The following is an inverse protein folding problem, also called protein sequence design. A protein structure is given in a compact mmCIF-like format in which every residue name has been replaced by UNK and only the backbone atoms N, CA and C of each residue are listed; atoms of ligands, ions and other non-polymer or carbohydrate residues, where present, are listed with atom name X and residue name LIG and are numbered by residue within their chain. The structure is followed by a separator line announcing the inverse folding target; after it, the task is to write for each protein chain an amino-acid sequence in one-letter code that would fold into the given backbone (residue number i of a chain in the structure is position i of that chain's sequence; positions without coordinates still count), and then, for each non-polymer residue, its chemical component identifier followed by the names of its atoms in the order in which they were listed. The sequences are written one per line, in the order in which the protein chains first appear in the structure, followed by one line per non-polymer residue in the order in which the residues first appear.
data_IF_447497971652
#
_entry.id   IF_447497971652
#
_cell.length_a   1.000
_cell.length_b   1.000
_cell.length_c   1.000
_cell.angle_alpha   90.00
_cell.angle_beta   90.00
_cell.angle_gamma   90.00
#
_symmetry.space_group_name_H-M   'P 1'
#
loop_
_entity.id
_entity.type
_entity.pdbx_description
1 polymer ?
#
# COMPACT_ATOMS: atom_id res chain seq x y z
N UNK A 1 72.94 -39.79 -30.66
CA UNK A 1 72.16 -41.20 -29.94
C UNK A 1 70.85 -40.12 -29.55
N UNK A 2 69.79 -40.40 -30.25
CA UNK A 2 68.38 -41.07 -30.12
C UNK A 2 67.86 -41.04 -29.03
N UNK A 3 66.43 -40.81 -29.10
CA UNK A 3 65.31 -40.69 -30.01
C UNK A 3 64.45 -39.33 -29.73
N UNK A 4 63.72 -38.97 -30.31
CA UNK A 4 62.32 -40.02 -30.62
C UNK A 4 60.84 -39.68 -29.66
N UNK A 5 60.23 -39.59 -29.57
CA UNK A 5 58.64 -39.84 -29.70
C UNK A 5 58.12 -39.07 -28.60
N UNK A 6 56.70 -38.69 -28.00
CA UNK A 6 55.72 -38.41 -28.97
C UNK A 6 54.92 -37.39 -28.31
N UNK A 7 53.83 -37.28 -29.16
CA UNK A 7 52.92 -36.25 -29.10
C UNK A 7 51.62 -36.46 -28.14
N UNK A 8 51.36 -36.22 -27.70
CA UNK A 8 50.08 -36.61 -26.69
C UNK A 8 48.63 -35.74 -26.73
N UNK A 9 47.36 -35.87 -27.89
CA UNK A 9 46.42 -35.13 -28.17
C UNK A 9 45.25 -35.13 -27.21
N UNK A 10 45.29 -33.85 -26.48
CA UNK A 10 43.54 -34.26 -25.60
C UNK A 10 42.69 -33.43 -25.91
N UNK A 11 41.48 -33.86 -26.47
CA UNK A 11 40.79 -33.18 -27.23
C UNK A 11 39.76 -33.00 -25.96
N UNK A 12 39.30 -31.46 -25.60
CA UNK A 12 38.51 -31.31 -24.71
C UNK A 12 37.13 -31.27 -25.19
N UNK A 13 36.78 -32.46 -24.80
CA UNK A 13 34.99 -32.50 -25.28
C UNK A 13 33.99 -31.47 -24.20
N UNK A 14 33.89 -30.63 -24.85
CA UNK A 14 32.67 -29.95 -24.30
C UNK A 14 31.27 -29.75 -23.92
N UNK A 15 30.58 -30.41 -23.16
CA UNK A 15 29.42 -30.99 -23.41
C UNK A 15 28.42 -29.33 -23.19
N UNK A 16 27.68 -29.45 -24.45
CA UNK A 16 26.98 -28.20 -24.27
C UNK A 16 25.28 -28.52 -24.04
N UNK A 17 25.13 -28.24 -22.54
CA UNK A 17 23.93 -28.32 -21.56
C UNK A 17 22.94 -27.25 -21.96
N UNK A 18 22.02 -27.12 -22.86
CA UNK A 18 21.57 -26.64 -23.38
C UNK A 18 19.96 -26.93 -22.48
N UNK A 19 20.04 -26.14 -21.18
CA UNK A 19 18.68 -26.26 -20.30
C UNK A 19 17.63 -25.27 -21.14
N UNK A 20 16.40 -26.09 -20.33
CA UNK A 20 15.22 -26.17 -20.74
C UNK A 20 14.30 -24.34 -20.48
N UNK A 21 13.98 -24.06 -21.66
CA UNK A 21 12.71 -23.27 -20.90
C UNK A 21 11.95 -22.22 -20.02
N UNK A 22 11.63 -20.77 -20.03
CA UNK A 22 10.13 -20.54 -20.02
C UNK A 22 9.34 -19.72 -20.61
N UNK A 23 8.31 -20.71 -20.77
CA UNK A 23 7.24 -20.40 -22.18
C UNK A 23 6.96 -19.13 -21.01
N UNK A 24 6.90 -17.79 -21.57
CA UNK A 24 6.24 -16.65 -21.09
C UNK A 24 4.87 -16.91 -21.65
N UNK A 25 3.52 -17.66 -20.40
CA UNK A 25 2.50 -16.96 -21.70
C UNK A 25 1.98 -15.67 -20.73
N UNK A 26 0.93 -14.90 -21.10
CA UNK A 26 0.52 -13.67 -21.12
C UNK A 26 0.48 -13.65 -19.20
N UNK A 27 0.89 -12.92 -18.81
CA UNK A 27 0.54 -12.59 -17.67
C UNK A 27 -0.39 -12.15 -17.26
N UNK A 28 -1.85 -12.75 -17.20
CA UNK A 28 -3.24 -11.89 -17.52
C UNK A 28 -3.52 -11.65 -15.82
N UNK A 29 -3.19 -10.69 -15.84
CA UNK A 29 -3.08 -9.80 -14.22
C UNK A 29 -2.53 -7.92 -13.92
N UNK A 30 -2.93 -7.53 -15.23
CA UNK A 30 -2.75 -5.99 -15.14
C UNK A 30 -3.85 -5.51 -14.18
N UNK A 31 -3.66 -5.87 -13.37
CA UNK A 31 -4.91 -4.82 -11.78
C UNK A 31 -4.18 -3.40 -12.72
N UNK A 32 -5.50 -2.39 -12.72
CA UNK A 32 -5.00 -0.73 -12.63
C UNK A 32 -4.01 -0.40 -11.53
N UNK A 33 -3.34 0.31 -12.18
CA UNK A 33 -2.16 1.20 -11.38
C UNK A 33 -2.90 2.70 -10.52
N UNK A 34 -3.00 2.50 -9.50
CA UNK A 34 -3.44 3.87 -8.44
C UNK A 34 -2.93 5.14 -7.97
N UNK A 35 -2.64 6.11 -8.29
CA UNK A 35 -2.15 6.92 -7.99
C UNK A 35 -2.00 7.34 -6.43
N UNK A 36 -1.50 7.28 -5.35
CA UNK A 36 -1.85 7.75 -3.56
C UNK A 36 -1.16 8.71 -3.79
N UNK A 37 -1.79 10.26 -3.29
CA UNK A 37 -0.90 11.22 -2.78
C UNK A 37 -0.85 11.56 -1.51
N UNK A 38 0.11 11.72 -0.44
CA UNK A 38 -0.24 11.91 1.19
C UNK A 38 0.36 12.92 1.77
N UNK A 39 -0.01 13.86 2.73
CA UNK A 39 0.43 15.54 3.01
C UNK A 39 0.27 15.67 4.12
N UNK A 40 0.73 15.98 4.75
CA UNK A 40 1.20 17.14 5.90
C UNK A 40 0.75 18.57 5.51
N UNK A 41 -0.19 19.19 5.32
CA UNK A 41 -0.52 20.54 5.42
C UNK A 41 -0.55 21.01 6.95
N UNK A 42 -0.25 20.92 7.88
CA UNK A 42 0.16 21.34 8.83
C UNK A 42 1.04 22.02 9.30
N UNK A 43 0.89 23.79 9.70
CA UNK A 43 1.63 24.75 9.88
C UNK A 43 1.84 24.90 10.98
N UNK A 44 2.60 23.84 11.72
CA UNK A 44 2.83 23.65 13.40
C UNK A 44 4.49 23.03 12.80
N UNK A 45 5.24 22.84 14.20
CA UNK A 45 6.30 21.49 14.09
C UNK A 45 6.12 20.13 14.05
N UNK A 46 4.72 19.92 13.63
CA UNK A 46 4.36 18.54 14.31
C UNK A 46 4.87 17.55 12.75
N UNK A 47 5.26 16.86 12.71
CA UNK A 47 4.94 15.50 11.50
C UNK A 47 4.09 14.40 11.86
N UNK A 48 3.70 13.80 10.78
CA UNK A 48 2.79 12.94 11.25
C UNK A 48 3.22 11.49 10.22
N UNK A 49 2.72 11.01 10.07
CA UNK A 49 3.23 9.45 9.89
C UNK A 49 2.23 8.76 8.99
N UNK A 50 1.97 8.56 7.77
CA UNK A 50 0.59 8.55 7.22
C UNK A 50 1.52 6.68 6.26
N UNK A 51 0.71 5.73 7.39
CA UNK A 51 0.78 4.19 6.42
C UNK A 51 -0.66 3.99 5.44
N UNK A 52 0.08 3.53 4.60
CA UNK A 52 -1.20 2.94 3.29
C UNK A 52 -0.72 1.40 2.88
N UNK A 53 -2.00 0.95 3.03
CA UNK A 53 -2.33 -0.22 3.15
C UNK A 53 -3.23 -0.96 2.11
N UNK A 54 -3.71 -2.10 1.71
CA UNK A 54 -4.73 -2.49 0.52
C UNK A 54 -5.40 -3.47 1.32
N UNK A 55 -6.68 -3.99 1.00
CA UNK A 55 -6.99 -5.13 1.70
C UNK A 55 -8.09 -5.91 0.42
N UNK A 56 -8.28 -6.99 0.50
CA UNK A 56 -9.35 -7.54 -0.47
C UNK A 56 -10.86 -6.96 0.48
N UNK A 57 -11.73 -6.44 -0.60
CA UNK A 57 -12.94 -5.85 -0.31
C UNK A 57 -14.17 -6.83 -0.71
N UNK A 58 -15.13 -7.00 -0.07
CA UNK A 58 -15.77 -6.26 1.70
C UNK A 58 -14.95 -6.55 2.66
N UNK A 59 -14.18 -5.93 3.46
CA UNK A 59 -13.76 -6.40 4.58
C UNK A 59 -14.08 -5.38 6.10
N UNK A 60 -13.62 -5.69 7.27
CA UNK A 60 -13.75 -5.30 8.69
C UNK A 60 -12.70 -4.63 8.89
N UNK A 61 -12.73 -3.53 9.59
CA UNK A 61 -11.68 -2.87 10.27
C UNK A 61 -11.88 -2.80 11.41
N UNK A 62 -11.07 -3.45 12.80
CA UNK A 62 -11.64 -2.84 14.06
C UNK A 62 -10.63 -1.73 14.46
N UNK A 63 -11.16 -0.92 15.15
CA UNK A 63 -10.51 0.19 16.22
C UNK A 63 -10.69 -0.69 17.65
N UNK A 64 -9.41 0.45 18.28
CA UNK A 64 -9.49 0.30 19.54
C UNK A 64 -9.32 1.91 20.14
N UNK A 65 -10.18 2.48 20.55
CA UNK A 65 -9.69 4.22 20.93
C UNK A 65 -9.05 4.09 22.46
N UNK A 66 -8.30 4.92 22.94
CA UNK A 66 -7.50 5.92 23.87
C UNK A 66 -8.90 5.63 25.58
N UNK A 67 -10.16 5.59 25.25
CA UNK A 67 -10.97 5.37 26.29
C UNK A 67 -11.24 4.08 26.41
N UNK A 68 -10.56 3.14 25.71
CA UNK A 68 -11.26 1.63 26.12
C UNK A 68 -12.44 1.17 25.31
N UNK A 69 -12.76 2.08 24.26
CA UNK A 69 -13.79 1.45 23.10
C UNK A 69 -13.44 0.81 22.15
N UNK A 70 -13.44 -0.39 22.17
CA UNK A 70 -12.96 -0.70 21.14
C UNK A 70 -14.64 -1.30 19.98
N UNK A 71 -14.02 -1.30 18.55
CA UNK A 71 -15.16 -1.10 17.58
C UNK A 71 -14.56 -2.26 16.35
N UNK A 72 -16.06 -3.02 15.83
CA UNK A 72 -15.61 -3.51 14.26
C UNK A 72 -16.74 -2.63 13.78
N UNK A 73 -16.18 -2.57 12.35
CA UNK A 73 -17.40 -1.78 11.38
C UNK A 73 -16.60 -2.46 10.00
N UNK A 74 -17.55 -2.34 9.07
CA UNK A 74 -17.41 -3.03 7.77
C UNK A 74 -16.41 -1.53 7.11
N UNK A 75 -16.20 -1.67 6.19
CA UNK A 75 -15.86 -0.80 5.02
C UNK A 75 -16.80 -0.39 4.08
N UNK A 76 -16.98 0.42 4.43
CA UNK A 76 -18.27 0.62 2.91
C UNK A 76 -18.03 1.29 1.91
N UNK A 77 -18.81 1.30 1.33
CA UNK A 77 -18.26 1.75 -0.44
C UNK A 77 -18.21 3.36 -0.24
N UNK A 78 -16.91 3.38 -1.16
CA UNK A 78 -16.24 4.83 -1.48
C UNK A 78 -15.53 5.60 -0.52
N UNK A 79 -15.85 6.66 -0.06
CA UNK A 79 -14.43 7.34 0.88
C UNK A 79 -15.28 7.99 2.16
N UNK A 80 -14.69 7.41 3.04
CA UNK A 80 -14.91 7.36 5.11
C UNK A 80 -13.43 7.93 5.37
N UNK A 81 -13.76 9.21 5.84
CA UNK A 81 -12.25 9.68 6.75
C UNK A 81 -13.20 9.32 8.22
N UNK A 82 -12.34 8.89 9.41
CA UNK A 82 -12.93 8.11 10.39
C UNK A 82 -11.76 8.74 11.84
N UNK A 83 -12.40 9.93 12.19
CA UNK A 83 -11.67 10.42 13.90
C UNK A 83 -12.21 9.74 15.04
N UNK A 84 -11.51 10.30 15.62
CA UNK A 84 -12.20 9.24 17.26
C UNK A 84 -12.87 10.21 18.00
N UNK A 85 -12.76 11.40 18.06
CA UNK A 85 -13.85 12.43 18.05
C UNK A 85 -13.15 13.08 19.54
N UNK A 86 -13.60 14.05 20.40
CA UNK A 86 -13.07 15.40 21.10
C UNK A 86 -11.94 14.52 22.10
N UNK A 87 -10.93 15.18 22.09
CA UNK A 87 -9.52 14.85 22.34
C UNK A 87 -8.52 13.43 22.65
N UNK A 88 -9.56 12.36 21.31
CA UNK A 88 -9.38 10.97 21.91
C UNK A 88 -8.66 10.62 20.70
N UNK A 89 -7.84 9.31 20.61
CA UNK A 89 -6.91 9.54 19.58
C UNK A 89 -7.48 7.22 19.30
N UNK A 90 -7.14 6.67 17.88
CA UNK A 90 -6.88 5.46 18.38
C UNK A 90 -5.87 4.78 18.44
N UNK A 91 -5.60 3.90 19.46
CA UNK A 91 -4.56 3.04 20.25
C UNK A 91 -3.87 2.07 18.96
N UNK A 92 -5.01 1.83 18.23
CA UNK A 92 -4.86 0.71 17.05
C UNK A 92 -5.96 0.66 15.99
N UNK A 93 -5.63 0.21 15.04
CA UNK A 93 -6.37 -0.11 13.56
C UNK A 93 -5.84 -1.58 13.40
N UNK A 94 -6.58 -2.19 13.61
CA UNK A 94 -6.51 -3.78 13.46
C UNK A 94 -7.34 -3.97 11.77
N UNK A 95 -6.30 -4.25 11.27
CA UNK A 95 -7.12 -4.89 9.52
C UNK A 95 -7.36 -6.64 9.07
N UNK A 96 -8.13 -6.92 8.01
CA UNK A 96 -7.99 -7.90 7.67
C UNK A 96 -6.87 -8.41 7.64
N UNK A 97 -6.98 -10.02 7.49
CA UNK A 97 -5.84 -10.85 7.04
C UNK A 97 -5.61 -10.80 5.64
N UNK A 98 -6.64 -10.43 4.86
CA UNK A 98 -5.56 -9.93 3.20
C UNK A 98 -5.25 -8.99 3.32
N UNK A 99 -4.80 -8.18 4.11
CA UNK A 99 -4.63 -6.77 4.54
C UNK A 99 -2.85 -6.82 3.90
N UNK A 100 -2.14 -6.11 2.84
CA UNK A 100 -0.91 -5.74 2.65
C UNK A 100 -0.56 -4.09 3.02
N UNK A 101 0.68 -4.08 3.58
CA UNK A 101 1.43 -2.89 3.57
C UNK A 101 1.58 -2.12 2.25
N UNK A 102 1.42 -1.62 1.87
CA UNK A 102 2.15 -0.91 0.82
C UNK A 102 3.32 0.17 1.11
N UNK A 103 3.21 1.08 1.42
CA UNK A 103 4.06 2.35 2.03
C UNK A 103 3.98 2.84 3.49
N UNK A 104 4.64 3.60 3.67
CA UNK A 104 4.60 4.54 5.21
C UNK A 104 5.57 5.42 5.41
N UNK A 105 5.20 6.79 5.81
CA UNK A 105 5.99 8.00 5.63
C UNK A 105 5.50 8.53 6.53
N UNK A 106 6.75 9.33 7.40
CA UNK A 106 7.03 10.24 8.03
C UNK A 106 7.14 11.39 7.61
N UNK A 107 5.76 12.52 7.48
CA UNK A 107 6.35 13.67 7.12
C UNK A 107 5.99 14.98 7.68
N UNK A 108 7.12 15.66 7.22
CA UNK A 108 7.25 17.22 8.20
C UNK A 108 5.84 17.81 7.77
N UNK A 109 5.75 19.42 8.43
CA UNK A 109 5.00 20.47 8.10
C UNK A 109 5.31 20.86 6.94
N UNK A 110 4.12 20.56 6.05
CA UNK A 110 4.44 20.80 4.45
C UNK A 110 5.07 20.09 3.44
N UNK A 111 5.06 19.12 3.67
CA UNK A 111 5.72 17.86 3.16
C UNK A 111 4.78 17.46 2.84
N UNK A 112 4.84 16.24 1.20
CA UNK A 112 4.12 15.80 0.82
C UNK A 112 4.90 14.63 -0.38
N UNK A 113 4.26 13.10 -0.61
CA UNK A 113 4.54 12.39 -1.01
C UNK A 113 3.10 11.63 -1.83
N UNK A 114 3.93 11.41 -3.12
CA UNK A 114 2.91 10.52 -3.94
C UNK A 114 3.75 8.75 -4.20
N UNK A 115 2.91 8.24 -4.09
CA UNK A 115 3.14 6.41 -4.08
C UNK A 115 2.20 6.03 -5.25
N UNK A 116 2.25 4.63 -5.76
CA UNK A 116 1.44 4.03 -7.12
C UNK A 116 1.18 2.66 -6.39
N UNK A 117 -0.03 2.03 -6.24
CA UNK A 117 -0.39 0.87 -6.19
C UNK A 117 -0.67 0.25 -7.04
N UNK A 118 0.76 -0.72 -7.50
CA UNK A 118 -0.11 -1.83 -8.81
C UNK A 118 -0.90 -2.56 -8.00
N UNK A 119 -1.81 -3.17 -9.30
CA UNK A 119 -2.22 -4.42 -9.62
C UNK A 119 -3.51 -3.96 -8.10
N UNK A 120 -4.23 -3.18 -8.53
CA UNK A 120 -5.59 -2.67 -7.68
C UNK A 120 -6.41 -3.64 -8.66
N UNK A 121 -7.56 -3.61 -7.84
CA UNK A 121 -9.05 -4.38 -8.27
C UNK A 121 -10.24 -3.69 -7.88
N UNK A 122 -11.72 -3.72 -8.57
CA UNK A 122 -12.40 -3.02 -7.67
C UNK A 122 -12.91 -3.83 -6.62
N UNK A 123 -12.58 -5.27 -6.56
CA UNK A 123 -12.70 -6.08 -4.96
C UNK A 123 -11.24 -5.88 -4.31
N UNK A 124 -10.90 -4.37 -4.42
CA UNK A 124 -9.79 -3.88 -3.34
C UNK A 124 -10.28 -2.74 -2.58
N UNK A 125 -10.06 -2.47 -1.16
CA UNK A 125 -9.80 -1.14 -0.90
C UNK A 125 -8.42 -0.55 -0.18
N UNK A 126 -8.45 0.46 -0.45
CA UNK A 126 -7.64 1.43 0.58
C UNK A 126 -7.47 1.35 1.55
N UNK A 127 -6.37 1.60 2.42
CA UNK A 127 -6.62 1.81 3.97
C UNK A 127 -5.19 2.81 4.20
N UNK A 128 -5.86 4.74 4.71
CA UNK A 128 -4.48 5.06 5.20
C UNK A 128 -4.81 5.56 7.00
N UNK A 129 -3.49 4.98 7.53
CA UNK A 129 -3.85 5.29 8.78
C UNK A 129 -3.07 6.69 9.27
N UNK A 130 -3.05 7.91 9.79
CA UNK A 130 -2.76 8.71 10.34
C UNK A 130 -2.03 8.33 11.91
N UNK A 131 -0.51 8.73 12.08
CA UNK A 131 0.00 8.59 13.27
C UNK A 131 0.60 9.66 13.76
N UNK A 132 0.31 10.87 14.79
CA UNK A 132 0.92 11.29 15.41
C UNK A 132 2.22 11.01 16.28
N UNK A 133 2.46 10.02 16.94
CA UNK A 133 3.19 9.26 17.63
C UNK A 133 3.18 7.80 17.44
N UNK A 134 4.28 7.05 17.73
CA UNK A 134 3.98 5.23 17.20
C UNK A 134 2.94 4.78 17.97
N UNK A 135 2.15 5.25 19.16
CA UNK A 135 0.88 5.01 19.89
C UNK A 135 -0.37 5.70 19.69
N UNK A 136 -0.13 6.25 18.90
CA UNK A 136 -1.40 7.43 18.94
C UNK A 136 -1.74 7.75 17.69
N UNK A 137 -2.59 7.14 16.96
CA UNK A 137 -3.91 7.26 15.91
C UNK A 137 -4.62 8.41 15.55
N UNK A 138 -4.44 9.56 14.78
CA UNK A 138 -5.18 11.00 15.06
C UNK A 138 -6.72 10.28 14.05
N UNK A 139 -6.09 9.58 12.71
CA UNK A 139 -7.53 9.23 11.95
C UNK A 139 -6.91 8.05 11.38
N UNK A 140 -7.91 7.34 10.53
CA UNK A 140 -8.05 6.61 9.81
C UNK A 140 -8.96 6.82 8.07
N UNK A 141 -8.27 6.67 6.80
CA UNK A 141 -9.29 7.05 5.64
C UNK A 141 -9.64 5.72 5.18
N UNK A 142 -10.77 5.24 4.41
CA UNK A 142 -11.02 4.31 3.95
C UNK A 142 -11.37 4.66 2.34
N UNK A 143 -10.73 4.24 1.56
CA UNK A 143 -11.46 4.26 0.14
C UNK A 143 -11.28 3.12 -1.07
N UNK A 144 -12.75 2.95 -1.26
CA UNK A 144 -13.21 2.02 -2.74
C UNK A 144 -14.19 2.34 -3.19
N UNK A 145 -14.39 2.21 -4.82
CA UNK A 145 -14.91 2.65 -5.91
C UNK A 145 -15.84 1.00 -5.96
N UNK A 146 -16.86 0.77 -6.55
CA UNK A 146 -17.56 0.04 -7.45
C UNK A 146 -16.72 -0.08 -8.84
N UNK A 147 -16.39 1.11 -9.18
CA UNK A 147 -15.08 0.24 -10.29
C UNK A 147 -13.67 0.58 -9.95
N UNK A 148 -12.92 1.39 -10.98
CA UNK A 148 -11.71 1.26 -10.70
C UNK A 148 -11.83 2.34 -9.32
N UNK A 149 -10.57 2.71 -9.06
CA UNK A 149 -10.37 3.15 -8.11
C UNK A 149 -9.05 4.93 -8.81
N UNK A 150 -9.30 5.59 -9.45
CA UNK A 150 -8.50 6.32 -10.07
C UNK A 150 -7.55 7.48 -9.43
N UNK A 151 -7.60 7.26 -8.46
CA UNK A 151 -6.66 8.55 -7.64
C UNK A 151 -7.30 8.18 -6.04
N UNK A 152 -6.49 8.78 -5.22
CA UNK A 152 -7.03 8.80 -3.85
C UNK A 152 -5.85 9.55 -3.08
N UNK A 153 -6.08 10.79 -2.60
CA UNK A 153 -5.15 11.94 -1.89
C UNK A 153 -5.93 12.04 -0.17
N UNK A 154 -5.12 11.91 0.35
CA UNK A 154 -5.21 12.04 2.03
C UNK A 154 -4.36 13.50 2.02
N UNK A 155 -4.80 13.99 3.27
CA UNK A 155 -4.15 14.90 3.57
C UNK A 155 -4.20 15.71 5.55
N UNK A 156 -3.60 15.61 5.91
CA UNK A 156 -3.76 16.34 7.45
C UNK A 156 -3.78 17.90 7.66
N UNK A 157 -4.48 18.17 8.32
CA UNK A 157 -4.99 19.85 8.41
C UNK A 157 -4.90 20.05 9.77
N UNK A 158 -4.69 21.58 10.15
CA UNK A 158 -4.73 21.78 11.60
C UNK A 158 -5.91 21.15 11.98
N UNK A 159 -7.27 20.94 11.44
CA UNK A 159 -8.43 21.22 11.97
C UNK A 159 -8.53 19.16 11.98
N UNK A 160 -7.90 18.34 11.67
CA UNK A 160 -8.32 17.05 11.41
C UNK A 160 -7.49 16.50 10.02
N UNK A 161 -8.01 14.98 9.83
CA UNK A 161 -7.33 14.57 8.68
C UNK A 161 -8.76 15.26 7.48
N UNK A 162 -9.02 15.28 6.23
CA UNK A 162 -9.11 14.88 5.06
C UNK A 162 -8.76 14.59 3.64
N UNK A 163 -9.94 14.04 2.73
CA UNK A 163 -10.07 13.21 1.59
C UNK A 163 -10.46 13.56 0.68
N UNK A 164 -10.03 12.87 -0.73
CA UNK A 164 -10.37 13.49 -1.87
C UNK A 164 -10.45 11.72 -2.55
N UNK A 165 -11.38 11.41 -3.23
CA UNK A 165 -10.82 10.60 -4.34
C UNK A 165 -11.90 10.61 -5.98
N UNK A 166 -11.45 9.97 -6.76
CA UNK A 166 -11.73 9.77 -7.98
C UNK A 166 -12.49 7.57 -8.20
N UNK A 167 -13.39 8.48 -9.04
CA UNK A 167 -13.67 6.65 -9.37
C UNK A 167 -13.52 6.77 -11.06
N UNK A 168 -13.08 5.63 -11.65
CA UNK A 168 -13.40 5.20 -12.94
C UNK A 168 -13.96 4.54 -13.19
N UNK A 169 -15.21 4.30 -14.32
CA UNK A 169 -16.05 3.13 -14.72
C UNK A 169 -17.31 2.87 -14.01
N UNK A 170 -17.29 3.62 -12.77
CA UNK A 170 -18.79 3.56 -12.31
C UNK A 170 -19.50 4.91 -12.48
N UNK A 171 -21.30 4.65 -11.72
CA UNK A 171 -21.90 5.72 -12.16
C UNK A 171 -21.61 6.83 -10.88
N UNK A 172 -21.58 7.99 -10.80
CA UNK A 172 -21.56 8.77 -9.79
C UNK A 172 -22.87 9.13 -9.72
#
# INVERSE_FOLDING_TARGET
MTGRDSAFLSVYLGTLILLSGCIAGPISGQGSSVPIAVNNSVNTTQSYTFEVSVVEYPANISVQRSDGLDSTGRISPGLAVSEPGDDRYYTAVEFPNSSRLHSRYTLSPGEGKQTEIEGFSADSAVIVVIYRSESEIVSYVTANCDGDLAFLEVTMFHYGAGASYDCTGGWG
#
